data_IF_995769705518
#
_entry.id   IF_995769705518
#
_cell.length_a   1.000
_cell.length_b   1.000
_cell.length_c   1.000
_cell.angle_alpha   90.00
_cell.angle_beta   90.00
_cell.angle_gamma   90.00
#
_symmetry.space_group_name_H-M   'P 1'
#
loop_
_entity.id
_entity.type
_entity.pdbx_description
1 polymer ?
#
# COMPACT_ATOMS: atom_id res chain seq x y z
N UNK A 1 -4.51 0.49 21.51
CA UNK A 1 -5.43 0.03 20.47
C UNK A 1 -5.07 -1.05 19.82
N UNK A 2 -6.11 -1.56 19.60
CA UNK A 2 -5.98 -2.75 18.31
C UNK A 2 -6.25 -2.31 16.92
N UNK A 3 -5.93 -1.99 16.02
CA UNK A 3 -5.87 -1.65 14.52
C UNK A 3 -5.91 -2.75 13.44
N UNK A 4 -7.13 -2.86 13.30
CA UNK A 4 -7.26 -4.39 12.02
C UNK A 4 -7.19 -4.03 11.01
N UNK A 5 -7.25 -2.44 10.57
CA UNK A 5 -6.95 -1.79 8.95
C UNK A 5 -5.64 -1.17 8.23
N UNK A 6 -5.40 -1.28 7.56
CA UNK A 6 -4.34 -0.63 6.60
C UNK A 6 -4.70 -0.09 5.43
N UNK A 7 -3.89 1.13 4.87
CA UNK A 7 -4.48 1.64 3.38
C UNK A 7 -2.96 1.68 2.55
N UNK A 8 -2.78 0.99 2.10
CA UNK A 8 -0.92 1.03 1.00
C UNK A 8 -1.54 2.00 -0.02
N UNK A 9 -0.67 3.00 0.31
CA UNK A 9 -0.80 4.47 -1.48
C UNK A 9 0.13 3.67 -2.48
N UNK A 10 -0.35 3.23 -3.39
CA UNK A 10 0.39 2.30 -4.87
C UNK A 10 0.12 2.92 -5.97
N UNK A 11 -0.75 4.25 -5.82
CA UNK A 11 -1.21 4.77 -7.25
C UNK A 11 -0.13 5.47 -7.77
N UNK A 12 0.51 5.74 -7.48
CA UNK A 12 1.98 6.55 -7.73
C UNK A 12 2.16 6.34 -9.09
N UNK A 13 2.67 7.24 -9.71
CA UNK A 13 3.02 7.53 -11.34
C UNK A 13 4.63 6.76 -11.30
N UNK A 14 5.70 7.21 -10.05
CA UNK A 14 7.10 6.74 -9.92
C UNK A 14 7.72 7.55 -11.19
N UNK A 15 7.43 8.72 -11.00
CA UNK A 15 8.36 9.84 -12.15
C UNK A 15 9.63 10.16 -11.80
N UNK A 16 9.53 10.13 -10.10
CA UNK A 16 11.22 10.52 -9.70
C UNK A 16 12.14 8.99 -9.83
N UNK A 17 11.77 7.62 -9.93
CA UNK A 17 12.19 6.65 -10.34
C UNK A 17 12.53 6.20 -11.63
N UNK A 18 12.42 7.00 -12.71
CA UNK A 18 12.37 6.81 -14.01
C UNK A 18 13.80 7.01 -14.32
N UNK A 19 14.65 5.42 -14.61
CA UNK A 19 13.21 4.61 -15.90
C UNK A 19 13.25 3.39 -15.39
N UNK A 20 13.68 2.98 -13.96
CA UNK A 20 13.33 1.95 -13.41
C UNK A 20 11.53 1.46 -13.49
N UNK A 21 10.83 2.58 -12.93
CA UNK A 21 9.53 2.58 -13.25
C UNK A 21 8.66 2.46 -14.72
N UNK A 22 9.50 2.68 -15.71
CA UNK A 22 8.69 2.60 -17.38
C UNK A 22 7.77 1.38 -17.63
N UNK A 23 8.51 0.82 -16.69
CA UNK A 23 8.22 -1.30 -17.12
C UNK A 23 7.79 -1.68 -16.09
N UNK A 24 7.77 -1.04 -14.61
CA UNK A 24 7.60 -1.52 -13.12
C UNK A 24 7.09 -0.68 -12.13
N UNK A 25 5.89 -0.75 -11.78
CA UNK A 25 5.67 0.05 -11.07
C UNK A 25 6.23 0.25 -9.72
N UNK A 26 6.31 1.62 -9.24
CA UNK A 26 7.11 1.75 -7.99
C UNK A 26 6.78 0.68 -6.52
N UNK A 27 5.66 0.17 -6.39
CA UNK A 27 5.51 -0.14 -4.90
C UNK A 27 6.68 -1.97 -5.53
N UNK A 28 6.71 -2.55 -6.64
CA UNK A 28 6.81 -3.62 -7.05
C UNK A 28 8.76 -3.53 -7.02
N UNK A 29 9.52 -2.28 -6.95
CA UNK A 29 11.34 -2.36 -7.12
C UNK A 29 11.36 -3.23 -6.00
N UNK A 30 12.53 -3.68 -6.26
CA UNK A 30 12.92 -4.75 -5.01
C UNK A 30 14.29 -3.98 -4.32
N UNK A 31 14.31 -3.91 -3.20
CA UNK A 31 15.48 -3.74 -2.28
C UNK A 31 15.66 -4.90 -1.40
N UNK A 32 16.66 -5.42 -1.73
CA UNK A 32 17.27 -6.07 -0.72
C UNK A 32 16.12 -7.86 -1.07
N UNK A 33 15.99 -7.57 -1.93
CA UNK A 33 15.48 -9.22 -3.05
C UNK A 33 13.89 -9.18 -2.36
N UNK A 34 13.27 -7.89 -1.62
CA UNK A 34 12.03 -7.93 -1.75
C UNK A 34 11.76 -6.69 -1.89
N UNK A 35 9.72 -6.96 -2.75
CA UNK A 35 9.80 -5.25 -3.26
C UNK A 35 9.27 -4.35 -1.91
N UNK A 36 8.92 -3.31 -2.24
CA UNK A 36 8.37 -2.24 -1.26
C UNK A 36 7.38 -2.55 -1.14
N UNK A 37 6.27 -3.25 -1.63
CA UNK A 37 4.60 -3.42 -1.44
C UNK A 37 4.71 -4.88 -0.74
N UNK A 38 5.61 -5.52 -0.71
CA UNK A 38 6.24 -6.62 0.16
C UNK A 38 6.04 -6.01 1.77
N UNK A 39 7.12 -5.52 1.84
CA UNK A 39 8.05 -4.75 2.93
C UNK A 39 6.30 -4.45 3.83
N UNK A 40 5.44 -3.54 2.99
CA UNK A 40 4.32 -3.02 3.71
C UNK A 40 3.38 -3.33 4.23
N UNK A 41 2.67 -4.57 2.87
CA UNK A 41 2.42 -5.51 3.34
C UNK A 41 2.84 -6.35 4.71
N UNK A 42 3.66 -6.57 4.90
CA UNK A 42 4.64 -7.56 5.99
C UNK A 42 4.36 -6.99 7.06
N UNK A 43 4.61 -5.21 7.29
CA UNK A 43 4.74 -5.10 8.23
C UNK A 43 3.21 -4.68 9.11
N UNK A 44 2.11 -4.20 8.01
CA UNK A 44 1.32 -4.20 8.58
C UNK A 44 0.60 -5.44 8.81
N UNK A 45 1.03 -6.61 8.41
CA UNK A 45 0.76 -7.89 9.53
C UNK A 45 1.31 -7.76 10.90
N UNK A 46 2.91 -7.40 10.76
CA UNK A 46 3.25 -7.63 12.18
C UNK A 46 2.63 -6.73 12.90
N UNK A 47 2.14 -5.70 12.62
CA UNK A 47 1.06 -5.14 13.70
C UNK A 47 -0.05 -5.40 14.15
N UNK A 48 -0.47 -6.66 13.59
CA UNK A 48 -1.89 -7.50 13.58
C UNK A 48 -2.91 -7.01 12.61
N UNK A 49 -2.73 -6.00 11.59
CA UNK A 49 -3.65 -5.70 10.48
C UNK A 49 -4.34 -6.86 9.93
N UNK A 50 -5.50 -7.13 9.36
CA UNK A 50 -6.19 -8.10 9.37
C UNK A 50 -6.64 -7.81 8.07
N UNK A 51 -7.21 -6.80 7.61
CA UNK A 51 -7.55 -6.20 5.91
C UNK A 51 -6.41 -4.88 5.51
N UNK A 52 -6.32 -5.05 4.22
CA UNK A 52 -5.30 -4.48 3.72
C UNK A 52 -6.01 -3.80 2.60
N UNK A 53 -6.34 -2.50 2.17
CA UNK A 53 -6.68 -1.68 0.95
C UNK A 53 -5.79 -1.40 0.03
N UNK A 54 -5.27 -1.55 -0.54
CA UNK A 54 -3.92 -1.41 -2.05
C UNK A 54 -4.89 0.08 -3.06
N UNK A 55 -4.26 1.15 -3.43
CA UNK A 55 -5.11 1.77 -4.22
C UNK A 55 -3.90 1.63 -5.75
N UNK A 56 -4.41 1.46 -6.69
CA UNK A 56 -3.59 1.22 -7.88
C UNK A 56 -3.87 1.97 -9.02
N UNK A 57 -2.89 2.66 -9.52
CA UNK A 57 -3.10 3.42 -11.03
C UNK A 57 -2.43 3.01 -12.10
N UNK A 58 -1.16 3.35 -12.26
CA UNK A 58 0.14 2.54 -13.08
C UNK A 58 0.10 1.21 -13.29
N UNK A 59 0.16 0.80 -13.67
CA UNK A 59 0.65 -0.78 -14.41
C UNK A 59 -0.40 -1.20 -13.60
N UNK A 60 -1.38 -1.76 -13.43
CA UNK A 60 -2.51 -2.17 -12.20
C UNK A 60 -2.40 -3.90 -12.05
N UNK A 61 -2.09 -4.03 -13.16
CA UNK A 61 -1.92 -5.69 -13.33
C UNK A 61 -0.60 -6.05 -12.70
N UNK A 62 0.14 -5.61 -13.34
CA UNK A 62 1.23 -6.23 -12.71
C UNK A 62 1.28 -6.45 -10.88
N UNK A 63 0.66 -5.20 -10.24
CA UNK A 63 0.52 -4.95 -8.63
C UNK A 63 -0.84 -6.42 -8.13
N UNK A 64 -1.44 -6.27 -9.25
CA UNK A 64 -2.79 -7.63 -8.76
C UNK A 64 -1.93 -8.88 -9.41
N UNK A 65 -1.51 -9.18 -10.07
CA UNK A 65 -0.42 -10.60 -10.08
C UNK A 65 0.23 -10.99 -8.95
N UNK A 66 1.18 -9.55 -8.63
CA UNK A 66 2.03 -9.72 -7.72
C UNK A 66 1.54 -10.53 -6.53
N UNK A 67 0.11 -9.83 -6.01
CA UNK A 67 -1.14 -9.57 -4.96
C UNK A 67 -1.40 -11.48 -4.82
N UNK A 68 -1.57 -11.90 -6.35
CA UNK A 68 -2.32 -13.40 -6.14
C UNK A 68 -1.48 -13.98 -6.14
N UNK A 69 0.53 -13.80 -6.51
CA UNK A 69 1.30 -14.90 -6.30
C UNK A 69 1.58 -15.16 -5.28
N UNK A 70 1.46 -14.01 -4.72
CA UNK A 70 2.49 -14.38 -3.27
C UNK A 70 1.37 -15.03 -1.88
N UNK A 71 0.39 -14.69 -2.39
CA UNK A 71 -1.20 -15.41 -1.49
C UNK A 71 -0.86 -14.85 -0.23
N UNK A 72 -1.08 -13.62 -0.21
CA UNK A 72 -0.49 -12.89 1.80
C UNK A 72 -2.15 -13.80 2.68
N UNK A 73 -1.95 -13.97 3.81
CA UNK A 73 -2.76 -14.60 4.92
C UNK A 73 -3.42 -13.38 5.21
N UNK A 74 -3.76 -12.58 4.63
CA UNK A 74 -4.61 -11.17 5.24
C UNK A 74 -5.36 -11.22 4.20
N UNK A 75 -6.41 -10.25 4.47
CA UNK A 75 -7.64 -10.03 3.06
C UNK A 75 -7.11 -8.77 2.22
N UNK A 76 -7.13 -8.89 1.13
CA UNK A 76 -6.38 -7.67 0.32
C UNK A 76 -7.49 -7.48 -0.94
N UNK A 77 -7.97 -5.99 -0.83
CA UNK A 77 -8.76 -5.54 -1.62
C UNK A 77 -8.09 -4.56 -2.49
N UNK A 78 -8.04 -4.26 -3.95
CA UNK A 78 -7.67 -3.51 -4.71
C UNK A 78 -8.83 -2.22 -5.14
N UNK A 79 -8.49 -1.35 -4.74
CA UNK A 79 -8.94 -0.09 -4.93
C UNK A 79 -8.27 0.67 -6.32
N UNK A 80 -9.01 0.31 -7.31
CA UNK A 80 -8.47 0.78 -8.54
C UNK A 80 -8.92 1.95 -8.97
N UNK A 81 -7.90 2.87 -9.55
CA UNK A 81 -7.41 4.30 -10.06
C UNK A 81 -7.28 4.18 -11.50
N UNK A 82 -7.55 3.13 -11.98
CA UNK A 82 -6.97 3.07 -13.67
C UNK A 82 -6.94 4.32 -14.53
N UNK A 83 -8.74 4.57 -14.26
CA UNK A 83 -9.42 5.49 -15.30
C UNK A 83 -9.09 6.94 -14.75
N UNK A 84 -8.89 7.20 -13.31
CA UNK A 84 -8.87 8.68 -12.86
C UNK A 84 -7.90 8.61 -12.02
N UNK A 85 -6.72 8.86 -11.94
CA UNK A 85 -6.19 9.06 -10.95
C UNK A 85 -6.35 10.00 -9.67
N UNK A 86 -6.41 9.95 -8.50
CA UNK A 86 -7.16 10.81 -7.81
C UNK A 86 -5.78 11.21 -6.49
N UNK A 87 -5.81 12.46 -5.91
CA UNK A 87 -5.05 12.91 -5.07
C UNK A 87 -4.96 11.65 -3.94
N UNK A 88 -3.65 12.04 -2.54
CA UNK A 88 -3.48 11.06 -1.91
C UNK A 88 -5.02 11.03 -0.95
N UNK A 89 -5.96 12.18 -0.38
CA UNK A 89 -6.90 12.55 0.11
C UNK A 89 -7.96 11.24 -0.66
N UNK A 90 -8.03 11.33 -2.19
CA UNK A 90 -9.77 11.22 -2.95
C UNK A 90 -8.88 9.27 -2.81
N UNK A 91 -7.96 9.03 -2.86
CA UNK A 91 -7.27 7.82 -3.27
C UNK A 91 -7.64 6.88 -0.98
N UNK A 92 -7.22 7.72 -0.53
CA UNK A 92 -7.10 6.96 0.83
C UNK A 92 -9.08 6.96 0.87
N UNK A 93 -9.87 7.76 0.82
CA UNK A 93 -11.37 7.67 1.12
C UNK A 93 -11.99 7.18 0.20
N UNK A 94 -11.52 6.89 -1.19
CA UNK A 94 -12.31 5.79 -1.88
C UNK A 94 -11.37 4.27 -1.12
N UNK A 95 -10.54 4.02 -1.04
CA UNK A 95 -10.08 2.85 -0.59
C UNK A 95 -9.99 2.45 0.61
N UNK A 96 -10.73 2.94 1.47
CA UNK A 96 -11.08 2.91 3.08
C UNK A 96 -12.71 2.57 3.17
N UNK A 97 -13.46 2.96 2.00
CA UNK A 97 -14.62 2.79 1.91
C UNK A 97 -15.19 1.39 3.22
N UNK A 98 -14.66 0.32 3.02
CA UNK A 98 -15.23 -0.97 3.33
C UNK A 98 -14.33 -1.28 4.52
N UNK A 99 -13.83 0.06 5.49
CA UNK A 99 -13.67 -0.24 6.94
C UNK A 99 -14.64 0.61 7.87
N UNK A 100 -15.45 1.17 7.04
CA UNK A 100 -16.34 2.13 7.94
C UNK A 100 -15.75 3.11 8.99
N UNK A 101 -16.00 3.02 9.85
CA UNK A 101 -15.55 3.85 11.04
C UNK A 101 -14.31 3.75 11.83
N UNK A 102 -14.10 2.04 11.26
CA UNK A 102 -12.64 1.83 12.04
C UNK A 102 -11.62 2.33 11.65
N UNK A 103 -10.52 2.51 12.93
CA UNK A 103 -9.38 3.42 12.46
C UNK A 103 -8.57 2.37 11.53
N UNK A 104 -7.66 3.07 10.89
CA UNK A 104 -6.85 2.17 10.22
C UNK A 104 -5.67 2.73 9.99
N UNK A 105 -4.23 1.99 9.80
CA UNK A 105 -3.22 2.83 9.25
C UNK A 105 -3.29 2.90 7.35
N UNK A 106 -2.15 4.32 7.17
CA UNK A 106 -2.10 4.49 6.46
C UNK A 106 -0.59 4.82 5.81
N UNK A 107 -0.20 3.57 4.88
CA UNK A 107 1.47 3.62 4.71
C UNK A 107 1.74 3.76 3.00
N UNK A 108 2.50 4.46 2.42
CA UNK A 108 3.53 4.68 1.65
C UNK A 108 4.49 4.21 1.80
N UNK A 109 4.78 3.28 0.32
CA UNK A 109 5.74 2.00 0.63
C UNK A 109 7.41 2.65 0.66
N UNK A 110 7.38 3.40 0.02
CA UNK A 110 8.86 3.97 -0.23
C UNK A 110 9.09 4.34 0.72
N UNK A 111 8.74 5.05 2.08
CA UNK A 111 8.98 5.21 2.91
C UNK A 111 9.21 3.87 4.02
N UNK A 112 9.44 2.84 3.82
CA UNK A 112 10.00 1.64 4.56
C UNK A 112 11.06 1.16 4.58
N UNK A 113 11.99 2.20 4.51
CA UNK A 113 13.52 1.17 4.36
C UNK A 113 14.72 1.52 4.91
N UNK A 114 14.17 1.89 6.73
CA UNK A 114 14.84 2.06 7.46
C UNK A 114 14.96 1.41 8.67
N UNK A 115 15.33 1.73 9.42
CA UNK A 115 15.20 1.09 11.06
C UNK A 115 13.98 1.73 11.62
N UNK A 116 13.55 2.44 10.81
CA UNK A 116 12.50 3.56 11.75
C UNK A 116 11.33 3.35 10.99
N UNK A 117 10.92 2.47 10.62
CA UNK A 117 9.78 1.91 10.10
C UNK A 117 8.44 2.22 11.32
N UNK A 118 8.74 1.24 12.12
CA UNK A 118 7.90 1.08 13.12
C UNK A 118 7.03 3.06 13.51
N UNK A 119 8.01 4.09 13.88
CA UNK A 119 8.03 5.42 13.72
C UNK A 119 7.09 5.79 12.93
N UNK A 120 7.62 5.13 11.60
CA UNK A 120 6.87 6.59 10.31
C UNK A 120 5.02 5.27 10.19
N UNK A 121 5.10 4.09 10.79
CA UNK A 121 3.89 3.54 10.75
C UNK A 121 2.79 4.15 11.72
N UNK A 122 3.01 4.40 13.18
CA UNK A 122 2.17 5.05 14.10
C UNK A 122 2.23 6.61 13.80
N UNK A 123 3.18 7.10 12.96
CA UNK A 123 2.82 8.60 12.09
C UNK A 123 1.50 8.70 11.15
N UNK A 124 1.27 6.99 10.70
CA UNK A 124 0.26 7.43 9.61
C UNK A 124 -0.37 6.81 10.67
N UNK A 125 -1.43 6.63 11.02
CA UNK A 125 -2.62 5.98 11.74
C UNK A 125 -3.52 7.34 11.47
N UNK A 126 -4.59 6.83 10.77
CA UNK A 126 -5.61 7.89 10.62
C UNK A 126 -6.80 7.15 11.60
N UNK A 127 -7.71 8.28 12.13
CA UNK A 127 -9.09 8.37 12.38
C UNK A 127 -10.07 8.46 11.77
N UNK A 128 -10.93 7.84 11.11
CA UNK A 128 -12.19 8.36 10.74
C UNK A 128 -13.60 8.25 11.44
#
# INVERSE_FOLDING_TARGET
>A
MNIKYGMILAAGLGKRMQPLTLKTPKPLLEINNYTLLERAINLLISHGVQEISINVHYLPDQIKSFINRKKFKVKITISNEENLLLDTGGGVLKGTQNFGDNPFFVINPDTIWGKNYLAELKLSLIHI
#
